data_IF_080760950669
#
_entry.id   IF_080760950669
#
_cell.length_a   1.000
_cell.length_b   1.000
_cell.length_c   1.000
_cell.angle_alpha   90.00
_cell.angle_beta   90.00
_cell.angle_gamma   90.00
#
_symmetry.space_group_name_H-M   'P 1'
#
loop_
_entity.id
_entity.type
_entity.pdbx_description
1 polymer ?
#
# COMPACT_ATOMS: atom_id res chain seq x y z
N UNK A 1 1.15 -4.41 -25.33
CA UNK A 1 1.81 -6.05 -24.52
C UNK A 1 1.12 -6.20 -23.46
N UNK A 2 0.21 -6.84 -23.26
CA UNK A 2 -0.40 -7.38 -21.76
C UNK A 2 1.05 -7.38 -20.80
N UNK A 3 1.29 -7.02 -19.60
CA UNK A 3 2.06 -7.22 -18.67
C UNK A 3 1.86 -8.08 -17.50
N UNK A 4 1.78 -9.34 -18.21
CA UNK A 4 1.73 -10.23 -17.07
C UNK A 4 2.08 -10.09 -15.64
N UNK A 5 1.10 -10.57 -14.59
CA UNK A 5 0.90 -10.31 -13.18
C UNK A 5 2.62 -11.63 -13.05
N UNK A 6 3.58 -11.14 -12.25
CA UNK A 6 3.89 -12.59 -10.92
C UNK A 6 3.33 -13.30 -11.19
N UNK A 7 3.93 -14.94 -10.71
CA UNK A 7 3.64 -15.86 -10.03
C UNK A 7 3.18 -15.30 -8.50
N UNK A 8 1.62 -15.71 -7.91
CA UNK A 8 1.39 -15.29 -6.55
C UNK A 8 1.86 -16.54 -5.97
N UNK A 9 2.75 -16.72 -4.83
CA UNK A 9 3.37 -17.35 -3.76
C UNK A 9 2.39 -17.82 -2.35
N UNK A 10 1.33 -17.13 -2.78
CA UNK A 10 0.89 -17.47 -1.33
C UNK A 10 -0.41 -18.52 -1.69
N UNK A 11 -0.82 -18.53 -2.94
CA UNK A 11 -1.74 -19.95 -3.33
C UNK A 11 -1.21 -21.26 -3.11
N UNK A 12 -0.21 -21.23 -2.67
CA UNK A 12 0.16 -22.55 -2.23
C UNK A 12 0.54 -22.83 -0.89
N UNK A 13 0.35 -22.14 0.27
CA UNK A 13 0.69 -21.70 1.41
C UNK A 13 -0.57 -21.48 2.20
N UNK A 14 -0.60 -22.90 3.20
CA UNK A 14 -1.93 -22.65 4.04
C UNK A 14 -1.47 -21.58 5.43
N UNK A 15 -2.37 -21.36 5.44
CA UNK A 15 -2.70 -20.28 6.63
C UNK A 15 -3.68 -21.00 7.74
N UNK A 16 -3.77 -22.09 7.62
CA UNK A 16 -5.39 -22.29 8.69
C UNK A 16 -4.39 -22.76 9.83
N UNK A 17 -5.24 -22.01 10.91
CA UNK A 17 -4.65 -22.39 12.12
C UNK A 17 -3.24 -21.35 12.73
N UNK A 18 -3.17 -20.44 11.56
CA UNK A 18 -2.40 -19.40 12.04
C UNK A 18 -3.29 -17.93 12.80
N UNK A 19 -2.36 -17.23 13.49
CA UNK A 19 -2.59 -16.07 14.40
C UNK A 19 -2.47 -15.10 13.16
N UNK A 20 -3.05 -14.53 12.67
CA UNK A 20 -2.98 -13.53 11.52
C UNK A 20 -3.45 -11.86 11.79
N UNK A 21 -2.39 -10.90 11.40
CA UNK A 21 -2.55 -9.81 12.09
C UNK A 21 -3.12 -8.92 10.87
N UNK A 22 -3.55 -7.78 11.17
CA UNK A 22 -4.06 -6.91 10.19
C UNK A 22 -3.73 -5.49 9.97
N UNK A 23 -3.47 -5.04 8.52
CA UNK A 23 -2.65 -3.76 8.47
C UNK A 23 -3.61 -2.98 6.90
N UNK A 24 -4.32 -1.97 7.30
CA UNK A 24 -4.50 -0.84 5.97
C UNK A 24 -3.80 -0.16 5.52
N UNK A 25 -4.07 -0.39 4.42
CA UNK A 25 -2.58 0.61 3.06
C UNK A 25 -3.50 1.14 2.57
N UNK A 26 -3.23 2.46 2.42
CA UNK A 26 -4.02 3.34 1.05
C UNK A 26 -2.61 3.90 0.15
N UNK A 27 -2.85 3.41 -1.00
CA UNK A 27 -1.41 3.72 -1.84
C UNK A 27 -2.03 4.13 -3.40
N UNK A 28 -2.99 4.81 -3.33
CA UNK A 28 -3.89 5.51 -4.39
C UNK A 28 -4.47 4.34 -5.18
N UNK A 29 -4.59 3.77 -6.88
CA UNK A 29 -5.49 3.06 -7.20
C UNK A 29 -5.15 1.74 -6.64
N UNK A 30 -5.98 0.83 -6.06
CA UNK A 30 -5.97 -0.08 -4.84
C UNK A 30 -5.91 -1.35 -5.99
N UNK A 31 -5.98 -1.51 -6.98
CA UNK A 31 -5.75 -2.75 -7.86
C UNK A 31 -4.79 -2.87 -8.19
N UNK A 32 -3.42 -2.30 -8.17
CA UNK A 32 -2.07 -2.21 -8.42
C UNK A 32 -1.88 -2.66 -7.09
N UNK A 33 -2.02 -2.09 -5.83
CA UNK A 33 -1.81 -2.21 -4.31
C UNK A 33 -2.11 -3.38 -4.33
N UNK A 34 -3.27 -4.23 -4.06
CA UNK A 34 -3.91 -5.02 -3.68
C UNK A 34 -3.06 -6.50 -5.03
N UNK A 35 -2.83 -6.38 -6.29
CA UNK A 35 -2.12 -7.31 -6.94
C UNK A 35 -0.66 -7.54 -6.17
N UNK A 36 -0.22 -6.22 -6.58
CA UNK A 36 0.88 -6.34 -5.16
C UNK A 36 1.11 -7.23 -4.32
N UNK A 37 0.80 -6.39 -3.34
CA UNK A 37 0.53 -7.27 -1.12
C UNK A 37 0.19 -8.54 -1.94
N UNK A 38 -0.72 -9.29 -2.36
CA UNK A 38 -1.22 -10.57 -2.57
C UNK A 38 -0.05 -11.27 -2.92
N UNK A 39 1.07 -11.01 -3.30
CA UNK A 39 2.32 -12.00 -3.63
C UNK A 39 3.74 -11.43 -2.84
N UNK A 40 3.46 -11.34 -1.86
CA UNK A 40 4.05 -10.97 -0.49
C UNK A 40 4.19 -12.05 -0.06
N UNK A 41 5.31 -13.11 0.03
CA UNK A 41 5.13 -14.38 1.21
C UNK A 41 4.63 -14.17 2.12
N UNK A 42 3.70 -14.65 3.02
CA UNK A 42 3.60 -14.19 4.10
C UNK A 42 1.95 -13.47 4.18
N UNK A 43 1.52 -12.99 3.37
CA UNK A 43 0.37 -12.27 3.30
C UNK A 43 -0.94 -13.45 3.08
N UNK A 44 -1.90 -13.30 3.90
CA UNK A 44 -2.59 -14.32 3.53
C UNK A 44 -4.14 -14.08 3.09
N UNK A 45 -4.25 -12.74 2.80
CA UNK A 45 -5.63 -12.37 2.50
C UNK A 45 -5.45 -10.99 2.18
N UNK A 46 -6.22 -10.55 1.19
CA UNK A 46 -6.32 -9.06 0.80
C UNK A 46 -7.71 -8.80 0.11
N UNK A 47 -8.18 -7.37 1.48
CA UNK A 47 -9.16 -7.22 0.43
C UNK A 47 -9.10 -5.54 0.16
N UNK A 48 -9.66 -5.18 -0.98
CA UNK A 48 -9.99 -3.98 -1.43
C UNK A 48 -11.20 -3.30 -0.68
N UNK A 49 -11.12 -1.64 -0.69
CA UNK A 49 -12.28 -1.20 -0.10
C UNK A 49 -12.04 0.35 0.21
N UNK A 50 -13.27 0.75 1.33
CA UNK A 50 -13.01 2.71 1.57
C UNK A 50 -12.96 2.48 2.85
N UNK A 51 -11.54 3.32 3.53
CA UNK A 51 -11.46 3.94 4.59
C UNK A 51 -11.26 4.95 4.80
N UNK A 52 -11.71 5.61 6.18
CA UNK A 52 -11.50 6.72 7.23
C UNK A 52 -11.73 7.59 5.95
N UNK A 53 -13.56 7.44 6.14
CA UNK A 53 -14.32 8.75 5.76
C UNK A 53 -15.56 9.12 6.60
N UNK A 54 -16.36 9.86 6.16
CA UNK A 54 -17.33 10.20 6.82
C UNK A 54 -18.92 9.58 6.89
N UNK A 55 -18.85 9.00 5.66
CA UNK A 55 -20.15 8.18 4.98
C UNK A 55 -20.33 6.45 5.50
N UNK A 56 -20.88 5.99 5.56
CA UNK A 56 -21.05 4.21 5.86
C UNK A 56 -21.49 3.74 4.47
N UNK A 57 -21.13 2.79 4.24
CA UNK A 57 -20.73 1.75 3.01
C UNK A 57 -21.49 2.51 1.94
N UNK A 58 -19.98 3.90 1.13
CA UNK A 58 -20.19 4.36 0.48
C UNK A 58 -20.30 3.29 -0.71
N UNK A 59 -21.11 4.09 -1.48
CA UNK A 59 -20.46 3.07 -2.84
C UNK A 59 -18.95 3.52 -3.81
N UNK A 60 -18.47 3.41 -4.93
CA UNK A 60 -17.62 3.54 -6.04
C UNK A 60 -18.19 5.00 -6.32
N UNK A 61 -18.97 5.56 -6.95
CA UNK A 61 -19.15 7.01 -7.48
C UNK A 61 -18.98 7.85 -6.37
N UNK A 62 -19.15 7.41 -5.23
CA UNK A 62 -19.61 8.24 -3.71
C UNK A 62 -18.22 8.43 -3.96
N UNK A 63 -17.48 7.41 -3.76
CA UNK A 63 -15.76 7.95 -3.24
C UNK A 63 -15.17 8.35 -4.13
N UNK A 64 -15.22 8.33 -5.75
CA UNK A 64 -14.82 9.53 -6.47
C UNK A 64 -15.41 10.31 -6.72
N UNK A 65 -16.42 11.10 -5.92
CA UNK A 65 -17.20 12.23 -5.67
C UNK A 65 -16.36 13.01 -4.99
N UNK A 66 -15.58 12.36 -4.19
CA UNK A 66 -14.23 13.36 -3.04
C UNK A 66 -15.00 13.44 -2.02
N UNK A 67 -15.93 13.76 -2.13
CA UNK A 67 -17.29 14.38 -0.52
C UNK A 67 -17.30 13.38 0.44
N UNK A 68 -17.39 12.12 0.29
CA UNK A 68 -17.42 11.33 1.69
C UNK A 68 -16.01 11.52 2.33
N UNK A 69 -14.83 11.78 1.58
CA UNK A 69 -13.34 11.86 1.99
C UNK A 69 -12.77 10.30 2.24
N UNK A 70 -13.35 9.09 2.01
CA UNK A 70 -12.52 7.94 1.54
C UNK A 70 -11.20 7.56 1.35
N UNK A 71 -10.44 6.89 1.70
CA UNK A 71 -9.24 6.75 0.53
C UNK A 71 -10.02 4.85 0.32
N UNK A 72 -9.45 5.13 -0.62
CA UNK A 72 -8.93 3.66 -1.41
C UNK A 72 -7.97 3.12 -0.90
N UNK A 73 -8.23 1.96 -0.21
CA UNK A 73 -7.59 1.36 1.07
C UNK A 73 -7.22 -0.26 1.03
N UNK A 74 -6.40 -1.49 0.97
CA UNK A 74 -6.23 -2.50 0.94
C UNK A 74 -5.66 -2.72 2.09
N UNK A 75 -7.22 -3.62 2.63
CA UNK A 75 -7.08 -4.26 4.42
C UNK A 75 -6.09 -5.56 3.80
N UNK A 76 -4.98 -5.94 4.37
CA UNK A 76 -3.88 -6.88 4.18
C UNK A 76 -3.85 -7.41 5.78
N UNK A 77 -4.27 -9.04 5.52
CA UNK A 77 -4.52 -10.03 6.81
C UNK A 77 -3.01 -10.16 6.37
N UNK A 78 -2.06 -10.90 7.42
CA UNK A 78 -0.72 -11.37 7.32
C UNK A 78 -0.56 -12.19 8.36
N UNK A 79 0.45 -12.93 8.25
CA UNK A 79 1.39 -14.21 9.14
C UNK A 79 2.55 -13.38 9.55
N UNK A 80 2.41 -12.79 10.85
CA UNK A 80 3.66 -12.72 11.54
C UNK A 80 4.55 -13.04 11.73
N UNK A 81 4.40 -14.66 11.21
CA UNK A 81 5.81 -15.63 11.84
C UNK A 81 7.02 -15.30 10.18
N UNK A 82 6.15 -15.14 9.16
CA UNK A 82 6.22 -15.19 8.06
C UNK A 82 6.57 -14.13 7.13
N UNK A 83 6.40 -12.52 7.56
CA UNK A 83 6.57 -11.74 7.26
C UNK A 83 5.86 -10.54 8.30
N UNK A 84 6.86 -9.50 8.49
CA UNK A 84 7.06 -8.32 9.38
C UNK A 84 6.10 -7.42 9.21
N UNK A 85 5.34 -6.64 10.07
CA UNK A 85 4.71 -4.85 9.80
C UNK A 85 5.81 -4.35 9.21
N UNK A 86 6.75 -4.67 9.69
CA UNK A 86 7.88 -3.79 8.95
C UNK A 86 8.72 -3.60 7.29
N UNK A 87 8.41 -5.28 6.82
CA UNK A 87 8.61 -5.54 5.72
C UNK A 87 7.46 -5.19 4.82
N UNK A 88 6.29 -5.01 5.57
CA UNK A 88 4.98 -4.90 4.30
C UNK A 88 5.09 -3.04 4.41
N UNK A 89 5.57 -2.66 5.01
CA UNK A 89 5.54 -0.96 5.36
C UNK A 89 7.02 -0.96 4.08
N UNK A 90 7.59 -1.38 4.43
CA UNK A 90 8.97 -0.91 3.66
C UNK A 90 8.48 -1.49 2.24
N UNK A 91 7.98 -2.59 1.61
CA UNK A 91 7.16 -2.55 0.47
C UNK A 91 6.70 -1.50 -0.10
N UNK A 92 5.34 -1.16 0.98
CA UNK A 92 4.29 -0.31 0.75
C UNK A 92 5.11 0.95 0.52
N UNK A 93 5.90 1.89 0.70
CA UNK A 93 6.97 2.33 0.70
C UNK A 93 7.49 2.57 -1.13
N UNK A 94 8.14 1.14 -1.46
CA UNK A 94 8.44 1.10 -2.46
C UNK A 94 7.77 1.31 -4.07
N UNK A 95 6.50 1.00 -3.83
CA UNK A 95 5.54 0.96 -4.92
C UNK A 95 4.12 2.78 -4.51
N UNK A 96 4.87 3.73 -2.91
CA UNK A 96 3.91 4.50 -3.60
C UNK A 96 4.73 5.83 -3.78
N UNK A 97 4.59 7.02 -3.99
CA UNK A 97 4.49 8.01 -3.75
C UNK A 97 4.36 8.70 -2.66
N UNK A 98 5.11 8.84 -1.42
CA UNK A 98 4.97 8.81 -0.50
C UNK A 98 5.04 10.78 -0.07
N UNK A 99 5.38 11.73 -0.78
CA UNK A 99 5.23 12.75 -0.49
C UNK A 99 4.15 13.78 -1.66
N UNK A 100 3.58 12.82 -2.55
CA UNK A 100 2.73 13.37 -3.13
C UNK A 100 0.91 13.28 -2.09
N UNK A 101 0.30 14.60 -2.55
CA UNK A 101 -0.95 14.40 -1.64
C UNK A 101 -1.76 14.71 -2.63
N UNK A 102 -2.54 13.54 -2.16
CA UNK A 102 -3.96 13.38 -2.88
C UNK A 102 -3.80 13.14 -4.07
N UNK A 103 -2.62 11.96 -4.25
CA UNK A 103 -2.42 11.73 -5.69
C UNK A 103 -1.31 10.48 -5.48
N UNK A 104 -1.50 9.72 -6.42
CA UNK A 104 -0.60 8.86 -6.71
C UNK A 104 -0.33 8.39 -8.88
N UNK A 105 0.89 8.64 -9.17
CA UNK A 105 1.00 8.66 -10.71
C UNK A 105 -0.04 9.33 -11.21
N UNK A 106 -0.63 8.51 -12.10
CA UNK A 106 -2.15 9.87 -13.02
C UNK A 106 -3.55 9.79 -12.24
N UNK A 107 -3.71 9.31 -11.25
CA UNK A 107 -4.83 9.08 -10.41
C UNK A 107 -4.72 10.22 -9.28
N UNK A 108 -5.68 11.46 -9.66
CA UNK A 108 -5.98 13.07 -8.52
C UNK A 108 -7.19 12.88 -7.53
N UNK A 109 -6.85 13.07 -6.87
CA UNK A 109 -8.04 12.94 -5.24
C UNK A 109 -7.81 12.21 -4.43
N UNK A 110 -8.93 13.02 -3.45
CA UNK A 110 -8.48 12.80 -2.04
C UNK A 110 -8.78 10.87 -1.77
N UNK A 111 -9.10 10.58 -2.76
CA UNK A 111 -9.51 8.72 -2.71
C UNK A 111 -8.20 8.14 -2.98
N UNK A 112 -7.07 8.93 -3.49
CA UNK A 112 -5.82 8.40 -4.11
C UNK A 112 -4.64 9.08 -3.29
N UNK A 113 -4.95 9.23 -1.62
CA UNK A 113 -4.21 9.82 -0.68
C UNK A 113 -3.52 8.48 -0.21
N UNK A 114 -2.06 8.47 -0.14
CA UNK A 114 -1.55 7.46 0.63
C UNK A 114 -1.65 7.73 2.41
N UNK A 115 -1.66 6.63 3.13
CA UNK A 115 -2.06 6.46 4.68
C UNK A 115 -1.55 4.52 5.07
N UNK A 116 -1.56 4.66 6.14
CA UNK A 116 -1.39 3.56 6.63
C UNK A 116 -2.37 3.89 7.86
N UNK A 117 -3.13 2.72 8.05
CA UNK A 117 -4.44 3.08 9.27
C UNK A 117 -4.14 1.65 9.91
N UNK A 118 -4.15 1.54 11.51
CA UNK A 118 -3.86 0.77 12.58
C UNK A 118 -5.26 0.65 13.20
N UNK A 119 -5.28 -0.69 14.35
CA UNK A 119 -6.13 -0.90 14.95
C UNK A 119 -5.10 -0.94 16.49
N UNK A 120 -4.07 -1.82 16.51
CA UNK A 120 -3.67 -2.30 17.36
C UNK A 120 -2.22 -0.90 17.61
N UNK A 121 -2.72 0.31 19.00
CA UNK A 121 -1.90 1.02 18.64
C UNK A 121 -0.20 0.64 19.20
N UNK A 122 0.33 -0.22 19.47
CA UNK A 122 1.57 -0.70 19.82
C UNK A 122 2.20 -0.82 18.51
N UNK A 123 1.22 -0.97 17.65
CA UNK A 123 2.33 -0.67 16.50
C UNK A 123 2.77 0.24 15.84
N UNK A 124 1.83 1.88 16.33
CA UNK A 124 2.24 3.20 15.56
C UNK A 124 4.04 3.09 16.25
N UNK A 125 4.53 2.67 17.24
CA UNK A 125 6.02 3.34 17.00
C UNK A 125 6.62 2.65 16.06
N UNK A 126 6.27 1.55 15.49
CA UNK A 126 7.20 0.88 14.55
C UNK A 126 7.08 1.52 13.05
N UNK A 127 5.81 1.64 13.24
CA UNK A 127 5.43 2.78 11.98
C UNK A 127 6.00 3.79 11.58
N UNK A 128 5.90 4.73 12.55
CA UNK A 128 6.77 5.89 12.74
C UNK A 128 8.58 5.35 12.67
N UNK A 129 8.79 4.28 13.39
CA UNK A 129 10.36 4.33 12.69
C UNK A 129 10.64 4.21 11.25
N UNK A 130 9.92 3.09 11.05
CA UNK A 130 9.83 3.05 9.20
C UNK A 130 9.33 4.29 8.85
N UNK A 131 9.23 4.86 8.89
CA UNK A 131 8.37 6.46 8.07
C UNK A 131 9.60 7.03 8.23
N UNK A 132 10.72 7.34 9.78
CA UNK A 132 11.62 8.42 9.74
C UNK A 132 12.39 7.35 9.07
N UNK A 133 13.17 6.43 8.64
CA UNK A 133 14.02 5.53 8.47
C UNK A 133 13.46 6.01 6.90
N UNK A 134 12.57 6.10 6.14
CA UNK A 134 12.14 6.15 4.69
C UNK A 134 12.46 7.82 4.49
N UNK A 135 12.43 8.90 5.68
CA UNK A 135 12.30 10.21 5.43
C UNK A 135 13.71 10.40 5.32
N UNK A 136 14.82 9.82 5.93
CA UNK A 136 16.01 9.89 5.22
C UNK A 136 16.96 9.51 4.02
N UNK A 137 15.90 9.21 3.50
CA UNK A 137 16.43 8.39 2.25
C UNK A 137 16.14 9.64 0.74
N UNK A 138 14.80 10.32 1.56
CA UNK A 138 14.22 11.21 0.53
C UNK A 138 13.81 13.23 0.55
N UNK A 139 14.38 13.63 0.06
CA UNK A 139 14.48 14.94 0.56
C UNK A 139 13.05 16.01 1.05
N UNK A 140 12.31 15.59 -0.30
CA UNK A 140 10.34 15.98 0.22
C UNK A 140 10.01 15.02 1.68
N UNK A 141 9.12 16.20 2.01
CA UNK A 141 8.37 15.62 3.18
C UNK A 141 7.79 14.36 2.83
N UNK A 142 7.20 13.76 3.78
CA UNK A 142 6.26 12.45 3.79
C UNK A 142 4.97 13.14 4.15
N UNK A 143 4.07 12.69 2.87
CA UNK A 143 2.75 13.11 3.20
C UNK A 143 1.88 11.77 3.68
N UNK A 144 2.34 11.05 3.67
CA UNK A 144 1.37 10.03 4.09
C UNK A 144 0.95 9.78 5.69
N UNK A 145 -0.96 9.76 5.16
CA UNK A 145 -1.67 9.83 6.69
C UNK A 145 -1.07 8.52 7.76
N UNK A 146 -0.77 8.45 9.14
CA UNK A 146 -1.24 7.48 10.01
C UNK A 146 -2.14 7.72 10.74
N UNK A 147 -2.73 7.15 11.18
CA UNK A 147 -4.45 7.04 11.48
C UNK A 147 -4.56 6.01 12.29
N UNK A 148 -5.13 6.05 13.10
CA UNK A 148 -6.26 4.79 13.77
C UNK A 148 -6.98 4.48 12.50
N UNK A 149 -7.61 3.02 12.35
CA UNK A 149 -8.81 3.01 11.53
C UNK A 149 -10.11 3.11 12.32
N UNK A 150 -10.69 4.09 11.93
CA UNK A 150 -11.77 4.75 11.83
C UNK A 150 -13.45 3.65 11.31
N UNK A 151 -13.24 3.58 9.98
CA UNK A 151 -13.83 2.61 8.92
C UNK A 151 -13.13 2.51 8.37
N UNK A 152 -14.11 0.87 7.85
CA UNK A 152 -13.51 0.18 6.38
C UNK A 152 -14.52 -0.31 5.95
N UNK A 153 -14.70 -0.64 4.46
CA UNK A 153 -15.97 -0.66 4.23
C UNK A 153 -15.40 -1.27 2.78
N UNK A 154 -15.78 -2.44 2.32
CA UNK A 154 -15.26 -3.44 1.61
C UNK A 154 -16.34 -2.92 -0.15
N UNK A 155 -14.63 -2.64 -1.05
CA UNK A 155 -15.34 -2.38 -2.37
C UNK A 155 -16.52 -3.67 -2.82
N UNK A 156 -16.90 -3.13 -3.79
CA UNK A 156 -17.87 -4.17 -4.96
C UNK A 156 -16.66 -4.73 -5.32
N UNK A 157 -17.81 -6.50 -5.40
CA UNK A 157 -16.50 -7.53 -5.85
C UNK A 157 -16.46 -7.41 -7.20
N UNK A 158 -16.39 -6.11 -8.16
CA UNK A 158 -16.19 -6.36 -9.25
C UNK A 158 -14.48 -5.65 -9.48
N UNK A 159 -14.02 -4.82 -8.40
CA UNK A 159 -13.18 -4.13 -7.65
C UNK A 159 -12.05 -5.25 -6.80
N UNK A 160 -12.45 -6.54 -6.43
CA UNK A 160 -11.58 -7.52 -6.18
C UNK A 160 -10.95 -8.07 -6.55
N UNK A 161 -9.51 -8.51 -6.92
CA UNK A 161 -8.55 -8.93 -7.81
C UNK A 161 -8.51 -8.37 -9.35
N UNK A 162 -9.29 -7.46 -9.45
CA UNK A 162 -9.27 -6.30 -10.31
C UNK A 162 -8.20 -7.21 -11.46
N UNK A 163 -6.89 -7.02 -11.21
CA UNK A 163 -5.92 -7.45 -12.16
C UNK A 163 -5.79 -9.09 -12.81
N UNK A 164 -6.26 -9.58 -11.16
CA UNK A 164 -6.57 -11.11 -11.91
C UNK A 164 -6.83 -11.56 -13.08
N UNK A 165 -8.50 -10.23 -12.83
CA UNK A 165 -9.70 -10.93 -13.29
C UNK A 165 -8.92 -9.91 -14.74
N UNK A 166 -8.69 -8.87 -15.06
CA UNK A 166 -7.74 -8.23 -16.27
C UNK A 166 -6.88 -7.78 -16.31
N UNK A 167 -5.85 -8.63 -16.71
CA UNK A 167 -4.58 -8.85 -16.79
C UNK A 167 -3.85 -7.53 -17.72
N UNK A 168 -4.95 -7.11 -18.54
CA UNK A 168 -4.79 -6.08 -19.02
C UNK A 168 -5.13 -3.83 -18.61
N UNK A 169 -5.59 -4.48 -17.41
CA UNK A 169 -6.42 -3.29 -16.94
C UNK A 169 -4.80 -2.54 -16.41
N UNK A 170 -5.46 -1.07 -16.02
CA UNK A 170 -5.11 0.18 -15.46
C UNK A 170 -3.64 -0.12 -14.32
N UNK A 171 -3.11 -0.16 -14.14
CA UNK A 171 -2.20 -0.52 -12.96
C UNK A 171 -0.72 0.21 -13.19
N UNK A 172 -1.01 1.32 -11.85
CA UNK A 172 0.84 2.42 -11.42
C UNK A 172 1.54 1.44 -11.20
N UNK A 173 2.01 0.51 -10.56
CA UNK A 173 2.90 -0.06 -9.35
C UNK A 173 3.57 -0.57 -10.81
N UNK A 174 4.81 -0.35 -10.47
CA UNK A 174 6.17 -1.41 -10.76
C UNK A 174 6.23 -3.09 -9.88
N UNK A 175 6.18 -3.86 -10.23
CA UNK A 175 6.34 -5.41 -9.63
C UNK A 175 7.86 -5.99 -9.67
N UNK A 176 8.65 -4.90 -10.35
CA UNK A 176 9.76 -5.23 -10.22
C UNK A 176 10.52 -5.08 -8.78
N UNK A 177 9.97 -4.76 -7.96
CA UNK A 177 10.11 -4.58 -6.48
C UNK A 177 9.80 -5.32 -5.49
N UNK A 178 9.21 -6.27 -6.65
CA UNK A 178 8.81 -7.66 -4.93
C UNK A 178 10.22 -8.57 -5.57
N UNK A 179 10.69 -8.58 -6.56
CA UNK A 179 12.04 -9.58 -6.25
C UNK A 179 13.68 -8.80 -5.43
N UNK A 180 13.52 -7.70 -5.40
CA UNK A 180 14.16 -6.89 -4.12
C UNK A 180 14.17 -7.04 -3.09
N UNK A 181 12.45 -6.99 -2.69
CA UNK A 181 12.10 -7.35 -1.56
C UNK A 181 12.43 -9.46 -1.09
N UNK A 182 12.68 -9.82 -2.12
CA UNK A 182 12.86 -11.60 -2.07
C UNK A 182 14.17 -11.73 -1.38
N UNK A 183 15.41 -10.79 -2.05
CA UNK A 183 16.74 -10.58 -1.67
C UNK A 183 17.17 -10.22 -0.12
N UNK A 184 16.41 -9.76 0.35
CA UNK A 184 16.40 -9.00 1.76
C UNK A 184 16.53 -9.94 2.57
N UNK A 185 15.65 -11.17 2.46
CA UNK A 185 15.76 -12.21 3.31
C UNK A 185 16.31 -13.09 3.44
N UNK A 186 17.50 -13.28 4.39
CA UNK A 186 18.81 -14.29 4.89
C UNK A 186 17.53 -15.52 5.30
N UNK A 187 18.20 -16.66 4.75
CA UNK A 187 17.84 -17.72 5.30
C UNK A 187 17.30 -18.61 6.68
N UNK A 188 17.39 -17.52 7.66
CA UNK A 188 17.58 -17.55 8.93
C UNK A 188 16.25 -16.62 9.84
N UNK A 189 15.33 -16.54 8.57
CA UNK A 189 14.61 -15.19 9.27
C UNK A 189 14.88 -14.46 10.34
N UNK A 190 16.21 -13.71 10.59
CA UNK A 190 16.28 -12.59 11.16
C UNK A 190 16.09 -11.32 10.43
N UNK A 191 15.44 -10.51 10.73
CA UNK A 191 15.26 -8.83 10.21
C UNK A 191 16.07 -7.93 10.25
N UNK A 192 17.36 -8.11 10.31
CA UNK A 192 18.43 -6.89 10.40
C UNK A 192 19.40 -7.36 9.66
N UNK A 193 19.06 -7.41 8.31
CA UNK A 193 19.85 -6.59 7.24
C UNK A 193 19.05 -5.58 6.24
N UNK A 194 19.09 -4.59 6.61
CA UNK A 194 19.57 -3.98 5.38
C UNK A 194 18.04 -3.31 5.44
N UNK A 195 17.69 -2.05 5.63
CA UNK A 195 16.13 -1.28 5.21
C UNK A 195 16.57 -1.54 3.54
N UNK A 196 15.47 -1.58 2.97
CA UNK A 196 15.55 -1.01 1.46
C UNK A 196 15.63 -0.12 0.99
N UNK A 197 16.52 0.36 0.40
CA UNK A 197 16.69 1.37 -0.41
C UNK A 197 15.94 2.06 -1.28
N UNK A 198 14.76 3.23 -1.10
CA UNK A 198 14.23 4.07 -1.91
C UNK A 198 14.76 4.51 -3.03
N UNK A 199 14.61 4.21 -4.40
CA UNK A 199 15.09 5.57 -5.56
C UNK A 199 15.05 6.65 -5.40
N UNK A 200 16.18 7.47 -4.57
CA UNK A 200 15.69 8.98 -3.93
C UNK A 200 15.74 9.78 -5.79
N UNK A 201 15.50 9.54 -6.67
CA UNK A 201 15.33 9.20 -7.98
C UNK A 201 13.89 9.61 -8.44
N UNK A 202 13.05 8.76 -8.37
CA UNK A 202 11.92 8.37 -8.26
C UNK A 202 11.07 9.40 -7.65
N UNK A 203 10.96 10.47 -6.73
CA UNK A 203 10.61 11.47 -6.38
C UNK A 203 11.19 12.84 -6.44
N UNK A 204 12.14 13.12 -7.77
CA UNK A 204 13.04 14.29 -7.42
C UNK A 204 12.37 15.27 -8.78
N UNK A 205 11.00 14.82 -9.54
CA UNK A 205 10.45 15.47 -9.75
C UNK A 205 9.67 16.72 -9.24
N UNK A 206 10.01 17.85 -9.87
CA UNK A 206 8.83 18.75 -8.82
C UNK A 206 6.95 18.52 -9.33
N UNK A 207 6.32 18.28 -8.15
CA UNK A 207 4.62 18.38 -8.44
C UNK A 207 4.86 19.40 -9.62
N UNK A 208 3.65 19.10 -10.68
CA UNK A 208 2.99 20.62 -11.37
C UNK A 208 2.31 21.13 -10.91
N UNK A 209 1.87 20.72 -9.55
CA UNK A 209 0.62 21.95 -8.95
C UNK A 209 1.49 22.24 -8.02
N UNK A 210 2.67 21.93 -7.54
CA UNK A 210 3.57 22.99 -6.23
C UNK A 210 3.74 23.90 -7.11
N UNK A 211 4.01 24.02 -8.52
CA UNK A 211 4.71 25.17 -9.31
C UNK A 211 3.64 26.36 -9.39
N UNK A 212 2.21 25.81 -9.17
CA UNK A 212 1.03 26.91 -9.65
C UNK A 212 0.54 27.41 -8.03
N UNK A 213 1.37 27.46 -7.03
CA UNK A 213 1.16 27.85 -5.75
C UNK A 213 1.94 28.92 -5.65
N UNK A 214 2.70 28.96 -6.24
CA UNK A 214 4.38 30.20 -5.98
C UNK A 214 3.90 31.27 -7.51
N UNK A 215 2.80 31.55 -7.59
CA UNK A 215 2.35 32.58 -9.01
C UNK A 215 1.20 32.87 -8.31
#
# INVERSE_FOLDING_TARGET
>A
MSRALPSNPNLTISYAGKTLKDIWLAGGCFWGVQAYFARIPGVANTVVGYANGKTSNPTYEEVCSGRPGHAETLHVQYDPERVSLSTLLQNFFQIIDPTALNRQGNDYGVQYRSGIYYRDADELPLIRSVIATVQQQIKRPIVTEVKPLANFYAAEDYHQDYLEKNPGGYCHINFAALSEAAEGTDATGNADTGFMRIDPHKYSKPDPETLKQDL
#
